data_IF_348762030198
#
_entry.id   IF_348762030198
#
_cell.length_a   1.000
_cell.length_b   1.000
_cell.length_c   1.000
_cell.angle_alpha   90.00
_cell.angle_beta   90.00
_cell.angle_gamma   90.00
#
_symmetry.space_group_name_H-M   'P 1'
#
loop_
_entity.id
_entity.type
_entity.pdbx_description
1 polymer ?
#
# COMPACT_ATOMS: atom_id res chain seq x y z
N UNK A 1 -22.72 -3.76 -21.83
CA UNK A 1 -22.70 -2.91 -21.56
C UNK A 1 -21.46 -2.46 -20.09
N UNK A 2 -20.00 -2.00 -20.55
CA UNK A 2 -18.98 -2.38 -19.70
C UNK A 2 -18.97 -0.88 -18.50
N UNK A 3 -19.86 -0.09 -18.24
CA UNK A 3 -20.22 1.75 -17.82
C UNK A 3 -20.45 1.06 -16.63
N UNK A 4 -20.78 0.50 -16.26
CA UNK A 4 -21.48 0.27 -14.73
C UNK A 4 -20.84 0.13 -13.48
N UNK A 5 -21.08 0.37 -12.26
CA UNK A 5 -19.98 -0.01 -11.70
C UNK A 5 -20.48 -1.01 -10.55
N UNK A 6 -19.26 -2.38 -10.72
CA UNK A 6 -18.93 -3.25 -10.06
C UNK A 6 -19.30 -3.13 -8.12
N UNK A 7 -18.52 -2.66 -7.73
CA UNK A 7 -18.77 -1.97 -6.26
C UNK A 7 -20.17 -1.90 -5.92
N UNK A 8 -21.44 -1.43 -6.89
CA UNK A 8 -22.44 -1.50 -6.06
C UNK A 8 -23.44 -3.14 -6.43
N UNK A 9 -23.18 -3.71 -7.94
CA UNK A 9 -23.55 -4.78 -7.50
C UNK A 9 -22.80 -5.90 -6.32
N UNK A 10 -21.52 -5.72 -6.28
CA UNK A 10 -21.17 -6.70 -5.09
C UNK A 10 -22.07 -5.86 -4.02
N UNK A 11 -21.87 -4.81 -3.61
CA UNK A 11 -22.85 -4.45 -2.84
C UNK A 11 -24.28 -4.66 -1.86
N UNK A 12 -25.44 -4.51 -3.49
CA UNK A 12 -26.18 -5.35 -3.65
C UNK A 12 -26.36 -7.06 -3.28
N UNK A 13 -25.48 -7.72 -3.72
CA UNK A 13 -25.42 -9.05 -3.61
C UNK A 13 -24.86 -9.46 -1.85
N UNK A 14 -24.38 -8.36 -1.31
CA UNK A 14 -24.03 -8.31 -0.16
C UNK A 14 -24.76 -7.75 1.17
N UNK A 15 -26.50 -7.54 0.81
CA UNK A 15 -27.48 -6.61 1.36
C UNK A 15 -26.71 -5.38 1.79
N UNK A 16 -26.11 -4.78 1.15
CA UNK A 16 -25.68 -3.41 1.58
C UNK A 16 -26.09 -2.41 1.45
N UNK A 17 -27.74 -2.63 1.99
CA UNK A 17 -28.94 -1.58 1.52
C UNK A 17 -28.77 0.10 1.58
N UNK A 18 -27.39 0.27 2.23
CA UNK A 18 -26.99 2.07 2.61
C UNK A 18 -26.22 2.30 1.99
N UNK A 19 -25.28 1.49 1.37
CA UNK A 19 -23.86 1.73 1.01
C UNK A 19 -24.33 2.39 -0.70
N UNK A 20 -22.69 3.28 -0.83
CA UNK A 20 -22.68 3.53 -2.74
C UNK A 20 -21.38 2.92 -2.59
N UNK A 21 -20.91 3.15 -3.98
CA UNK A 21 -19.87 2.60 -4.12
C UNK A 21 -19.31 3.40 -5.86
N UNK A 22 -18.01 3.56 -6.21
CA UNK A 22 -17.07 3.76 -7.14
C UNK A 22 -16.25 2.15 -7.60
N UNK A 23 -15.66 2.32 -9.00
CA UNK A 23 -14.61 1.34 -9.44
C UNK A 23 -13.43 2.06 -9.55
N UNK A 24 -12.25 1.67 -8.44
CA UNK A 24 -10.69 2.16 -9.05
C UNK A 24 -10.27 0.89 -10.00
N UNK A 25 -9.31 1.83 -10.68
CA UNK A 25 -8.60 1.28 -12.52
C UNK A 25 -7.59 1.65 -11.90
N UNK A 26 -6.13 0.84 -12.47
CA UNK A 26 -5.02 1.23 -12.21
C UNK A 26 -3.82 -0.26 -12.27
N UNK A 27 -4.52 -0.92 -13.26
CA UNK A 27 -4.04 -2.67 -12.96
C UNK A 27 -3.48 -3.18 -11.70
N UNK A 28 -2.48 -3.55 -11.43
CA UNK A 28 -1.25 -4.27 -10.23
C UNK A 28 -1.47 -3.02 -9.05
N UNK A 29 -1.60 -1.49 -9.62
CA UNK A 29 -1.91 -0.75 -8.51
C UNK A 29 -3.16 -0.39 -8.00
N UNK A 30 -4.18 -0.63 -8.54
CA UNK A 30 -5.39 0.09 -8.24
C UNK A 30 -5.95 -0.74 -7.13
N UNK A 31 -5.48 -1.78 -6.29
CA UNK A 31 -6.11 -2.60 -4.74
C UNK A 31 -5.10 -1.14 -4.46
N UNK A 32 -3.51 -0.84 -4.54
CA UNK A 32 -3.24 0.56 -3.36
C UNK A 32 -3.81 2.05 -3.59
N UNK A 33 -4.26 2.16 -5.01
CA UNK A 33 -5.08 3.30 -5.09
C UNK A 33 -6.36 3.64 -4.39
N UNK A 34 -6.83 2.14 -4.53
CA UNK A 34 -8.29 2.10 -3.52
C UNK A 34 -8.12 2.08 -2.09
N UNK A 35 -7.17 2.12 -1.46
CA UNK A 35 -6.78 1.80 -0.08
C UNK A 35 -6.64 3.21 0.58
N UNK A 36 -5.75 3.67 -0.61
CA UNK A 36 -5.07 5.17 -0.23
C UNK A 36 -6.85 6.45 -0.68
N UNK A 37 -7.63 6.11 -1.42
CA UNK A 37 -9.04 6.66 -1.70
C UNK A 37 -9.71 6.42 -0.31
N UNK A 38 -9.78 5.51 -0.18
CA UNK A 38 -10.55 4.39 1.45
C UNK A 38 -9.89 5.61 2.17
N UNK A 39 -8.75 5.74 2.54
CA UNK A 39 -8.07 6.27 3.60
C UNK A 39 -8.55 7.70 3.82
N UNK A 40 -8.37 8.11 2.56
CA UNK A 40 -8.75 9.91 2.25
C UNK A 40 -10.48 10.35 2.96
N UNK A 41 -11.06 9.33 2.13
CA UNK A 41 -12.30 9.13 2.86
C UNK A 41 -12.99 9.02 4.37
N UNK A 42 -12.42 7.83 4.64
CA UNK A 42 -12.43 7.95 6.10
C UNK A 42 -12.11 9.42 6.90
N UNK A 43 -10.56 9.52 6.42
CA UNK A 43 -10.24 11.08 7.40
C UNK A 43 -10.46 11.89 7.18
N UNK A 44 -11.17 12.57 5.99
CA UNK A 44 -12.24 13.50 5.90
C UNK A 44 -13.52 13.49 6.37
N UNK A 45 -13.78 12.37 7.21
CA UNK A 45 -15.40 12.25 7.61
C UNK A 45 -16.49 12.28 6.47
N UNK A 46 -15.86 11.71 5.32
CA UNK A 46 -17.40 11.58 4.44
C UNK A 46 -18.06 9.91 4.50
N UNK A 47 -17.17 9.19 5.06
CA UNK A 47 -17.87 7.75 4.92
C UNK A 47 -17.05 7.64 6.28
N UNK A 48 -17.71 6.62 7.32
CA UNK A 48 -17.28 6.37 8.25
C UNK A 48 -16.84 4.82 8.21
N UNK A 49 -16.94 3.95 7.24
CA UNK A 49 -17.21 2.71 6.93
C UNK A 49 -16.87 2.96 5.40
N UNK A 50 -15.56 1.93 4.99
CA UNK A 50 -15.60 1.69 3.22
C UNK A 50 -14.72 0.51 3.29
N UNK A 51 -15.55 -0.25 2.29
CA UNK A 51 -14.74 -1.57 1.99
C UNK A 51 -14.50 -1.48 0.97
N UNK A 52 -12.65 -2.04 0.78
CA UNK A 52 -11.85 -2.20 -0.75
C UNK A 52 -12.29 -3.39 -0.58
N UNK A 53 -12.68 -3.58 -2.07
CA UNK A 53 -12.70 -5.05 -2.18
C UNK A 53 -11.98 -5.60 -3.72
N UNK A 54 -11.85 -6.56 -4.37
CA UNK A 54 -10.98 -6.72 -5.68
C UNK A 54 -11.01 -8.52 -5.47
N UNK A 55 -11.21 -8.93 -6.55
CA UNK A 55 -11.45 -10.62 -7.25
C UNK A 55 -10.93 -11.01 -8.66
N UNK A 56 -10.00 -12.08 -8.72
CA UNK A 56 -9.64 -12.36 -9.74
C UNK A 56 -10.58 -12.78 -10.80
N UNK A 57 -10.43 -12.87 -12.36
CA UNK A 57 -11.51 -13.39 -13.28
C UNK A 57 -10.27 -14.50 -14.19
N UNK A 58 -11.34 -15.46 -14.25
CA UNK A 58 -11.64 -16.19 -15.43
C UNK A 58 -10.70 -15.93 -16.84
N UNK A 59 -10.58 -14.93 -16.86
CA UNK A 59 -10.42 -14.56 -18.12
C UNK A 59 -9.01 -14.32 -18.26
N UNK A 60 -8.40 -14.00 -17.05
CA UNK A 60 -6.83 -13.65 -16.41
C UNK A 60 -6.17 -15.03 -16.04
N UNK A 61 -6.80 -15.68 -15.48
CA UNK A 61 -6.26 -17.33 -16.06
C UNK A 61 -5.65 -17.70 -16.89
N UNK A 62 -6.58 -17.53 -18.03
CA UNK A 62 -5.98 -18.39 -18.65
C UNK A 62 -4.92 -17.53 -19.42
N UNK A 63 -4.70 -16.25 -19.81
CA UNK A 63 -3.51 -15.63 -20.16
C UNK A 63 -2.16 -16.16 -19.38
N UNK A 64 -2.55 -15.89 -17.91
CA UNK A 64 -0.98 -16.06 -17.36
C UNK A 64 -0.64 -17.76 -17.39
N UNK A 65 -1.63 -18.55 -17.99
CA UNK A 65 -1.34 -20.10 -18.13
C UNK A 65 -1.07 -20.35 -19.43
N UNK A 66 -0.84 -18.63 -20.31
CA UNK A 66 0.06 -19.52 -21.63
C UNK A 66 1.57 -20.04 -21.61
N UNK A 67 2.13 -19.33 -20.41
CA UNK A 67 3.60 -19.35 -21.18
C UNK A 67 4.10 -20.67 -19.95
N UNK A 68 3.18 -21.18 -19.19
CA UNK A 68 3.39 -22.44 -18.61
C UNK A 68 3.29 -23.79 -19.78
N UNK A 69 1.92 -23.70 -20.45
CA UNK A 69 1.53 -24.57 -21.88
C UNK A 69 2.41 -24.63 -22.22
N UNK A 70 3.36 -23.39 -22.99
CA UNK A 70 4.54 -23.46 -24.09
C UNK A 70 5.36 -24.19 -23.67
N UNK A 71 5.92 -24.12 -22.10
CA UNK A 71 6.90 -25.00 -21.55
C UNK A 71 6.47 -26.66 -21.72
N UNK A 72 5.26 -26.61 -22.14
CA UNK A 72 5.15 -27.86 -21.11
C UNK A 72 4.46 -28.30 -19.41
N UNK A 73 4.67 -27.29 -18.96
CA UNK A 73 4.57 -27.22 -17.88
C UNK A 73 3.14 -27.64 -17.64
N UNK A 74 2.28 -28.06 -16.45
CA UNK A 74 0.84 -27.81 -15.84
C UNK A 74 0.97 -26.20 -16.04
N UNK A 75 -0.45 -26.07 -15.75
CA UNK A 75 -1.00 -24.81 -15.29
C UNK A 75 -0.83 -24.26 -13.52
N UNK A 76 0.38 -23.85 -13.75
CA UNK A 76 0.71 -23.67 -11.70
C UNK A 76 -0.37 -22.62 -10.93
N UNK A 77 -1.12 -22.06 -12.05
CA UNK A 77 -2.05 -20.70 -11.38
C UNK A 77 -3.35 -20.58 -12.00
N UNK A 78 -3.87 -22.43 -11.64
CA UNK A 78 -5.28 -22.35 -11.73
C UNK A 78 -6.08 -21.95 -10.36
N UNK A 79 -5.89 -21.06 -10.07
CA UNK A 79 -7.05 -20.27 -8.57
C UNK A 79 -7.11 -18.81 -9.19
N UNK A 80 -8.72 -18.53 -8.19
CA UNK A 80 -8.95 -17.60 -8.53
C UNK A 80 -8.99 -16.82 -6.79
N UNK A 81 -8.44 -15.97 -6.48
CA UNK A 81 -8.40 -15.14 -5.01
C UNK A 81 -8.81 -13.63 -5.13
N UNK A 82 -9.78 -13.56 -3.83
CA UNK A 82 -10.33 -12.07 -3.70
C UNK A 82 -9.88 -11.69 -2.44
N UNK A 83 -9.80 -10.20 -1.99
CA UNK A 83 -9.47 -9.92 -0.97
C UNK A 83 -11.08 -8.92 -0.47
N UNK A 84 -11.01 -8.80 0.75
CA UNK A 84 -11.94 -7.38 1.53
C UNK A 84 -10.74 -6.72 2.66
N UNK A 85 -10.75 -5.50 2.00
CA UNK A 85 -9.81 -4.74 3.58
C UNK A 85 -11.31 -3.57 4.05
N UNK A 86 -11.17 -3.84 5.41
CA UNK A 86 -12.42 -2.83 5.68
C UNK A 86 -11.52 -1.31 6.68
N UNK A 87 -11.72 -0.57 6.20
CA UNK A 87 -11.15 0.99 6.27
C UNK A 87 -12.11 1.48 7.07
N UNK A 88 -12.26 2.27 8.51
CA UNK A 88 -12.84 3.15 9.16
C UNK A 88 -12.30 4.17 9.24
N UNK A 89 -13.15 4.89 9.93
CA UNK A 89 -12.65 6.06 10.80
C UNK A 89 -11.64 5.71 11.88
N UNK A 90 -10.61 6.50 12.08
CA UNK A 90 -9.55 5.87 13.43
C UNK A 90 -10.18 5.48 14.93
N UNK A 91 -10.05 4.08 15.05
CA UNK A 91 -10.55 3.08 16.06
C UNK A 91 -9.66 3.75 17.84
N UNK A 92 -8.45 4.22 17.00
CA UNK A 92 -7.30 4.01 18.32
C UNK A 92 -6.80 2.65 18.43
N UNK A 93 -7.22 1.32 17.59
CA UNK A 93 -6.56 0.32 17.54
C UNK A 93 -5.95 -0.55 16.48
N UNK A 94 -6.71 -0.41 15.23
CA UNK A 94 -6.42 -0.55 13.95
C UNK A 94 -5.50 0.26 13.57
N UNK A 95 -4.35 -0.53 12.69
CA UNK A 95 -3.22 -0.15 12.20
C UNK A 95 -3.56 1.58 11.10
N UNK A 96 -3.22 2.66 10.90
CA UNK A 96 -3.66 3.57 10.35
C UNK A 96 -2.70 3.53 8.95
N UNK A 97 -3.16 4.23 8.32
CA UNK A 97 -2.60 4.41 6.59
C UNK A 97 -2.63 6.13 6.68
N UNK A 98 -1.24 5.95 6.63
CA UNK A 98 -0.23 7.18 6.40
C UNK A 98 -0.55 8.32 5.15
N UNK A 99 -1.66 9.03 5.16
CA UNK A 99 -1.93 10.21 3.97
C UNK A 99 -1.34 11.15 3.68
N UNK A 100 -0.07 11.93 4.88
CA UNK A 100 0.69 12.29 4.25
C UNK A 100 2.08 11.56 3.93
N UNK A 101 2.24 10.27 4.02
CA UNK A 101 3.41 10.12 3.39
C UNK A 101 2.92 8.87 1.84
N UNK A 102 1.88 9.34 0.98
CA UNK A 102 1.92 8.95 0.02
C UNK A 102 2.59 8.94 -1.46
N UNK A 103 3.53 7.69 -1.65
CA UNK A 103 4.25 7.74 -2.92
C UNK A 103 3.69 7.67 -4.35
N UNK A 104 3.72 8.60 -5.22
CA UNK A 104 3.33 8.66 -6.34
C UNK A 104 4.24 8.47 -7.46
N UNK A 105 3.92 7.97 -8.38
CA UNK A 105 4.99 7.33 -9.90
C UNK A 105 4.09 9.11 -10.52
N UNK A 106 4.72 10.04 -10.63
CA UNK A 106 4.12 10.99 -11.49
C UNK A 106 4.30 11.12 -12.74
N UNK A 107 3.91 11.27 -14.38
CA UNK A 107 4.34 11.47 -14.95
C UNK A 107 5.88 12.04 -15.65
N UNK A 108 6.15 12.91 -15.13
CA UNK A 108 7.71 13.42 -14.98
C UNK A 108 8.52 12.64 -13.96
N UNK A 109 8.35 11.29 -13.50
CA UNK A 109 9.05 10.80 -12.61
C UNK A 109 10.51 10.01 -13.45
N UNK A 110 9.75 9.85 -14.28
CA UNK A 110 10.80 8.99 -15.91
C UNK A 110 10.72 7.63 -15.62
N UNK A 111 10.75 6.81 -16.32
CA UNK A 111 10.80 5.58 -16.56
C UNK A 111 11.39 4.20 -16.17
N UNK A 112 12.59 4.42 -16.15
CA UNK A 112 13.56 3.74 -15.31
C UNK A 112 13.32 3.05 -13.67
N UNK A 113 13.47 1.42 -13.51
CA UNK A 113 13.22 0.95 -12.29
C UNK A 113 13.78 1.61 -10.67
N UNK A 114 14.56 2.31 -10.95
CA UNK A 114 15.30 3.30 -10.10
C UNK A 114 14.09 4.61 -9.58
N UNK A 115 13.96 5.25 -10.87
CA UNK A 115 13.44 6.11 -10.74
C UNK A 115 11.79 5.79 -10.32
N UNK A 116 11.28 5.26 -11.07
CA UNK A 116 10.14 4.75 -10.29
C UNK A 116 10.15 4.11 -8.67
N UNK A 117 11.01 3.33 -8.30
CA UNK A 117 10.80 3.05 -7.27
C UNK A 117 11.97 4.19 -6.13
N UNK A 118 12.57 5.24 -6.64
CA UNK A 118 12.53 6.69 -5.89
C UNK A 118 11.36 6.91 -5.55
N UNK A 119 10.91 7.33 -6.95
CA UNK A 119 8.83 8.08 -6.37
C UNK A 119 8.70 7.78 -5.86
N UNK A 120 8.09 5.83 -5.62
CA UNK A 120 7.33 5.54 -4.67
C UNK A 120 7.64 4.87 -3.25
N UNK A 121 8.73 4.76 -3.15
CA UNK A 121 9.41 4.17 -2.00
C UNK A 121 9.94 5.51 -1.44
N UNK A 122 11.11 6.00 -2.04
CA UNK A 122 12.16 7.08 -1.17
C UNK A 122 11.39 8.23 -1.05
N UNK A 123 10.73 9.03 -1.90
CA UNK A 123 10.64 10.23 -2.07
C UNK A 123 9.46 10.37 -1.11
N UNK A 124 8.31 9.50 -0.88
CA UNK A 124 7.67 9.87 0.14
C UNK A 124 7.92 9.89 1.73
N UNK A 125 8.83 9.12 2.11
CA UNK A 125 10.01 8.58 2.98
C UNK A 125 10.83 10.56 3.54
N UNK A 126 11.58 10.34 2.64
CA UNK A 126 12.01 12.07 2.70
C UNK A 126 11.04 13.23 3.17
N UNK A 127 10.23 13.37 2.46
CA UNK A 127 8.92 14.29 2.39
C UNK A 127 8.55 14.48 4.08
N UNK A 128 8.71 13.16 4.74
CA UNK A 128 7.63 13.02 5.79
C UNK A 128 9.21 13.01 6.97
N UNK A 129 10.33 12.85 6.66
CA UNK A 129 11.15 13.07 7.70
C UNK A 129 11.57 11.60 8.22
N UNK A 130 11.28 10.34 7.84
CA UNK A 130 11.46 9.00 8.17
C UNK A 130 12.22 8.14 7.22
N UNK A 131 13.08 8.06 7.73
CA UNK A 131 14.68 6.85 6.86
C UNK A 131 13.68 5.55 6.63
N UNK A 132 13.92 5.19 5.69
CA UNK A 132 14.43 3.48 5.12
C UNK A 132 14.40 2.47 6.27
N UNK A 133 15.24 2.49 7.01
CA UNK A 133 15.87 1.58 8.38
C UNK A 133 14.56 1.50 9.35
N UNK A 134 13.92 2.74 9.55
CA UNK A 134 12.41 2.34 10.26
C UNK A 134 11.31 2.27 9.60
N UNK A 135 11.63 1.32 8.16
CA UNK A 135 10.54 0.53 8.27
C UNK A 135 10.65 -0.76 8.26
N UNK A 136 10.31 -1.47 8.76
CA UNK A 136 10.26 -2.61 9.23
C UNK A 136 9.58 -4.10 8.14
N UNK A 137 8.67 -3.47 7.23
CA UNK A 137 8.78 -4.98 6.19
C UNK A 137 8.13 -3.85 5.19
N UNK A 138 8.32 -4.06 3.97
CA UNK A 138 7.89 -3.83 2.34
C UNK A 138 7.18 -4.93 1.82
N UNK A 139 5.64 -4.78 1.33
CA UNK A 139 4.99 -5.32 0.77
C UNK A 139 5.28 -4.79 -0.84
N UNK A 140 6.11 -5.17 -1.68
CA UNK A 140 5.95 -4.98 -2.91
C UNK A 140 5.08 -5.45 -3.96
N UNK A 141 5.38 -5.93 -5.23
CA UNK A 141 4.25 -6.69 -6.13
C UNK A 141 5.10 -8.31 -5.62
N UNK A 142 3.65 -8.61 -4.65
CA UNK A 142 4.12 -10.62 -4.15
C UNK A 142 3.62 -11.32 -4.91
N UNK A 143 3.62 -11.59 -5.81
CA UNK A 143 3.79 -12.87 -6.88
C UNK A 143 4.63 -13.71 -6.15
N UNK A 144 4.46 -15.02 -6.44
CA UNK A 144 4.58 -16.24 -6.05
C UNK A 144 5.72 -17.12 -6.92
N UNK A 145 6.94 -16.74 -6.40
CA UNK A 145 8.16 -17.16 -7.14
C UNK A 145 7.94 -18.50 -7.74
N UNK A 146 7.36 -19.27 -7.21
CA UNK A 146 7.41 -20.95 -7.82
C UNK A 146 6.21 -20.83 -8.73
N UNK A 147 5.61 -19.98 -9.26
CA UNK A 147 4.46 -19.76 -10.10
C UNK A 147 5.88 -18.78 -11.56
N UNK A 148 6.43 -17.43 -11.07
CA UNK A 148 6.54 -16.38 -11.99
C UNK A 148 7.51 -16.97 -12.67
N UNK A 149 9.05 -17.64 -11.32
CA UNK A 149 10.03 -18.00 -12.21
C UNK A 149 9.99 -19.43 -13.45
N UNK A 150 9.35 -20.67 -13.20
CA UNK A 150 9.30 -21.01 -14.86
C UNK A 150 8.00 -20.33 -15.69
N UNK A 151 7.31 -19.47 -15.82
CA UNK A 151 6.96 -18.57 -16.61
C UNK A 151 7.96 -17.95 -17.42
N UNK A 152 9.05 -17.57 -16.40
CA UNK A 152 9.74 -16.90 -17.29
C UNK A 152 10.14 -15.42 -17.25
N UNK A 153 9.19 -14.95 -15.46
CA UNK A 153 9.36 -13.75 -15.31
C UNK A 153 10.41 -13.50 -14.19
N UNK A 154 10.93 -14.79 -13.25
CA UNK A 154 11.66 -14.26 -12.20
C UNK A 154 11.46 -14.00 -11.02
N UNK A 155 11.93 -14.01 -10.04
CA UNK A 155 11.57 -13.15 -8.76
C UNK A 155 11.74 -11.77 -8.41
N UNK A 156 10.21 -11.82 -8.62
CA UNK A 156 9.72 -10.22 -8.77
C UNK A 156 9.77 -9.72 -7.89
N UNK A 157 9.34 -10.34 -6.51
CA UNK A 157 9.53 -9.74 -5.01
C UNK A 157 11.33 -9.71 -4.45
N UNK A 158 11.43 -10.47 -4.69
CA UNK A 158 13.48 -10.29 -4.34
C UNK A 158 13.41 -9.65 -5.42
N UNK A 159 13.39 -9.26 -6.85
CA UNK A 159 13.97 -7.81 -7.80
C UNK A 159 13.84 -6.73 -7.15
N UNK A 160 12.60 -6.53 -6.44
CA UNK A 160 12.41 -5.28 -5.70
C UNK A 160 13.05 -5.26 -4.38
N UNK A 161 12.97 -5.86 -3.61
CA UNK A 161 13.88 -5.50 -2.20
C UNK A 161 15.32 -5.40 -2.67
N UNK A 162 15.93 -6.18 -3.64
CA UNK A 162 17.19 -6.19 -3.77
C UNK A 162 17.53 -4.20 -4.47
N UNK A 163 16.69 -3.71 -4.95
CA UNK A 163 16.21 -1.96 -5.27
C UNK A 163 16.23 -1.39 -4.31
N UNK A 164 15.49 -1.67 -3.09
CA UNK A 164 15.36 -0.94 -2.26
C UNK A 164 15.88 -0.66 -1.71
N UNK A 165 16.30 -1.76 -1.38
CA UNK A 165 18.00 -1.97 -0.02
C UNK A 165 18.99 -1.51 -1.01
N UNK A 166 19.40 -1.25 -2.34
CA UNK A 166 20.57 -0.62 -3.55
C UNK A 166 19.95 0.86 -2.90
N UNK A 167 18.83 1.32 -3.25
CA UNK A 167 18.21 3.02 -2.92
C UNK A 167 18.55 3.58 -1.28
N UNK A 168 18.47 2.61 -0.52
CA UNK A 168 19.06 2.60 1.01
C UNK A 168 20.42 2.68 1.16
N UNK A 169 20.97 2.21 0.38
CA UNK A 169 22.52 2.55 0.47
C UNK A 169 22.75 3.43 -0.02
N UNK A 170 22.38 4.31 -1.58
CA UNK A 170 22.80 5.68 -2.16
C UNK A 170 22.20 6.58 -0.90
N UNK A 171 21.66 6.34 -0.32
CA UNK A 171 20.92 7.28 0.43
C UNK A 171 21.71 7.49 2.12
N UNK A 172 22.84 6.21 1.80
CA UNK A 172 23.75 6.21 3.28
C UNK A 172 22.57 5.39 4.31
N UNK A 173 21.70 5.04 4.34
CA UNK A 173 20.80 4.44 5.02
C UNK A 173 21.32 2.62 6.06
N UNK A 174 22.51 2.39 4.57
CA UNK A 174 22.74 0.54 4.74
C UNK A 174 23.84 0.61 3.86
N UNK A 175 25.12 -0.11 4.54
CA UNK A 175 26.58 -0.36 3.93
C UNK A 175 26.15 -1.09 2.72
N UNK A 176 26.96 -1.19 1.66
CA UNK A 176 27.10 -1.92 0.36
C UNK A 176 27.37 -3.40 0.70
N UNK A 177 27.77 -3.64 1.51
CA UNK A 177 28.08 -5.32 1.92
C UNK A 177 27.28 -5.68 2.66
N UNK A 178 25.69 -4.85 3.64
CA UNK A 178 25.00 -5.48 4.23
C UNK A 178 24.06 -5.72 3.81
N UNK A 179 23.85 -5.84 2.15
CA UNK A 179 22.66 -5.81 0.85
C UNK A 179 21.55 -6.89 1.49
N UNK A 180 22.14 -8.08 1.09
CA UNK A 180 21.97 -9.26 1.59
C UNK A 180 21.04 -9.22 2.92
N UNK A 181 21.75 -9.13 3.79
CA UNK A 181 20.65 -9.15 5.35
C UNK A 181 19.59 -8.01 5.21
N UNK A 182 19.84 -7.32 4.68
CA UNK A 182 18.96 -5.93 4.42
C UNK A 182 17.75 -6.31 3.96
N UNK A 183 17.96 -6.93 3.00
CA UNK A 183 17.05 -7.57 1.82
C UNK A 183 16.29 -8.61 2.80
N UNK A 184 16.96 -9.78 3.54
CA UNK A 184 17.06 -10.57 4.75
C UNK A 184 15.66 -9.57 5.60
N UNK A 185 16.16 -8.67 6.01
CA UNK A 185 15.24 -8.48 7.23
C UNK A 185 13.95 -7.46 7.03
N UNK A 186 13.67 -6.94 5.77
CA UNK A 186 12.87 -6.38 5.49
C UNK A 186 11.63 -7.00 4.63
N UNK A 187 12.16 -7.88 3.79
CA UNK A 187 11.57 -8.98 2.95
C UNK A 187 11.17 -9.91 3.25
N UNK A 188 9.85 -10.72 2.61
CA UNK A 188 9.82 -11.89 2.49
C UNK A 188 8.87 -12.38 1.07
N UNK A 189 8.99 -13.68 0.90
CA UNK A 189 8.73 -14.48 0.28
C UNK A 189 7.60 -14.19 -0.58
N UNK A 190 7.12 -14.33 -2.12
CA UNK A 190 5.84 -13.79 -2.54
C UNK A 190 5.30 -14.69 -2.32
N UNK A 191 3.91 -14.67 -2.26
CA UNK A 191 2.83 -15.91 -1.99
C UNK A 191 1.96 -15.84 -2.64
N UNK A 192 1.66 -14.72 -3.29
CA UNK A 192 0.44 -14.24 -3.96
C UNK A 192 0.42 -14.71 -5.42
N UNK A 193 -0.63 -15.19 -6.08
CA UNK A 193 -1.17 -15.34 -7.46
C UNK A 193 -0.94 -14.31 -8.42
N UNK A 194 -0.35 -14.63 -9.53
CA UNK A 194 -0.32 -13.53 -10.50
C UNK A 194 -1.65 -13.36 -11.42
N UNK A 195 -2.66 -13.02 -10.44
CA UNK A 195 -4.10 -12.57 -11.02
C UNK A 195 -3.61 -10.95 -11.24
N UNK A 196 -4.13 -10.36 -12.04
CA UNK A 196 -3.74 -8.66 -12.27
C UNK A 196 -4.13 -7.63 -10.97
N UNK A 197 -4.75 -7.85 -9.98
CA UNK A 197 -4.88 -6.89 -8.98
C UNK A 197 -4.35 -7.58 -7.60
N UNK A 198 -3.95 -8.97 -7.26
CA UNK A 198 -3.62 -9.83 -6.57
C UNK A 198 -1.93 -9.23 -6.07
N UNK A 199 -0.56 -9.48 -7.21
CA UNK A 199 0.24 -8.99 -7.37
C UNK A 199 0.87 -7.84 -6.15
N UNK A 200 0.36 -7.10 -5.89
CA UNK A 200 0.56 -5.76 -5.08
C UNK A 200 1.18 -6.00 -4.06
N UNK A 201 1.22 -5.06 -3.28
CA UNK A 201 1.76 -5.71 -1.67
C UNK A 201 0.44 -5.75 -0.97
N UNK A 202 -0.47 -5.40 -1.12
CA UNK A 202 -1.74 -5.46 -0.46
C UNK A 202 -2.30 -6.68 0.09
N UNK A 203 -1.77 -7.99 -0.71
CA UNK A 203 -2.52 -9.63 -0.01
C UNK A 203 -1.36 -9.88 1.66
N UNK A 204 -0.33 -8.46 1.67
CA UNK A 204 0.37 -8.61 2.90
C UNK A 204 -0.36 -8.23 3.89
N UNK A 205 -1.34 -7.31 3.69
CA UNK A 205 -2.43 -6.38 4.75
C UNK A 205 -2.80 -6.65 6.30
N UNK A 206 -3.23 -7.90 5.86
CA UNK A 206 -3.74 -9.42 6.77
C UNK A 206 -2.47 -9.39 7.51
N UNK A 207 -1.61 -9.57 7.30
CA UNK A 207 -0.10 -10.41 8.11
C UNK A 207 0.37 -9.31 8.71
N UNK A 208 0.73 -8.25 7.97
CA UNK A 208 0.85 -6.71 8.67
C UNK A 208 0.14 -6.26 9.89
N UNK A 209 -1.32 -6.39 9.48
CA UNK A 209 -2.28 -5.86 10.14
C UNK A 209 -1.71 -6.70 12.26
N UNK A 210 -1.65 -8.03 11.70
CA UNK A 210 -1.28 -9.03 12.81
C UNK A 210 -0.34 -8.85 13.85
N UNK A 211 0.72 -8.80 13.01
CA UNK A 211 2.05 -8.55 13.23
C UNK A 211 2.19 -6.84 13.86
N UNK A 212 1.85 -6.13 13.52
CA UNK A 212 1.37 -4.56 14.28
C UNK A 212 0.42 -4.61 15.25
N UNK A 213 -0.47 -5.34 15.48
CA UNK A 213 -1.43 -5.44 16.46
C UNK A 213 -0.29 -6.73 17.67
N UNK A 214 -0.17 -7.63 17.55
CA UNK A 214 1.29 -8.05 18.11
C UNK A 214 2.55 -7.75 18.49
N UNK A 215 2.49 -6.67 18.17
CA UNK A 215 3.70 -5.56 18.66
C UNK A 215 5.30 -5.80 17.95
N UNK A 216 4.84 -6.56 17.09
CA UNK A 216 5.75 -7.21 16.40
C UNK A 216 6.86 -6.26 14.92
N UNK A 217 6.30 -5.40 14.76
CA UNK A 217 6.40 -4.62 13.37
C UNK A 217 5.67 -3.25 14.03
N UNK A 218 6.23 -2.03 13.43
CA UNK A 218 5.54 -0.88 13.75
C UNK A 218 5.27 -0.49 12.29
N UNK A 219 5.61 -0.44 11.28
CA UNK A 219 5.15 0.15 10.22
C UNK A 219 5.70 -1.14 8.76
N UNK A 220 4.78 -0.70 7.88
CA UNK A 220 5.00 -1.59 6.73
C UNK A 220 4.43 -0.69 5.62
N UNK A 221 5.42 -0.74 5.02
CA UNK A 221 4.95 -0.06 3.28
C UNK A 221 4.51 -0.65 2.44
N UNK A 222 3.07 -0.31 1.80
CA UNK A 222 2.44 -0.96 0.81
C UNK A 222 3.00 -0.56 -0.83
N UNK A 223 3.05 -1.21 -1.13
CA UNK A 223 3.63 -0.46 -3.08
C UNK A 223 2.44 -1.56 -3.90
N UNK A 224 1.57 -0.63 -4.53
CA UNK A 224 1.31 -0.88 -5.92
C UNK A 224 2.19 -0.44 -7.14
N UNK A 225 2.65 -1.42 -7.86
CA UNK A 225 2.98 -1.20 -9.28
C UNK A 225 2.58 -2.42 -10.11
N UNK A 226 2.57 -1.31 -10.91
CA UNK A 226 1.64 -2.28 -12.56
C UNK A 226 2.05 -1.49 -13.88
N UNK A 227 1.75 -2.19 -14.88
CA UNK A 227 1.69 -2.02 -16.35
C UNK A 227 2.51 -2.01 -17.22
N UNK A 228 3.21 -3.14 -17.20
CA UNK A 228 4.12 -3.51 -18.46
C UNK A 228 3.34 -2.72 -20.00
N UNK A 229 1.98 -2.88 -20.02
CA UNK A 229 1.37 -2.55 -21.56
C UNK A 229 1.58 -0.86 -21.82
N UNK A 230 1.40 -0.25 -20.26
CA UNK A 230 1.36 1.41 -20.53
C UNK A 230 3.27 1.72 -20.57
N UNK A 231 3.56 1.02 -19.81
CA UNK A 231 5.20 1.09 -20.16
C UNK A 231 6.05 1.07 -21.77
N UNK A 232 4.92 0.44 -22.37
CA UNK A 232 5.31 -0.50 -23.74
C UNK A 232 4.20 0.87 -24.96
N UNK A 233 3.89 1.84 -24.45
CA UNK A 233 2.81 2.70 -25.02
C UNK A 233 3.65 4.24 -24.85
N UNK A 234 3.94 4.35 -23.20
CA UNK A 234 4.36 5.64 -23.25
C UNK A 234 5.19 5.94 -22.63
N UNK A 235 6.00 5.07 -22.16
CA UNK A 235 7.28 4.98 -20.75
C UNK A 235 6.95 5.76 -19.78
N UNK A 236 5.57 5.00 -19.23
CA UNK A 236 4.63 5.26 -18.13
C UNK A 236 4.33 3.82 -17.46
N UNK A 237 4.57 4.26 -15.61
CA UNK A 237 4.29 3.31 -14.93
C UNK A 237 2.97 3.53 -14.22
N UNK A 238 1.65 2.81 -13.64
CA UNK A 238 1.53 2.83 -12.69
C UNK A 238 2.32 2.47 -11.35
N UNK A 239 2.21 3.57 -10.48
CA UNK A 239 2.79 3.64 -9.61
C UNK A 239 2.41 4.27 -8.04
N UNK A 240 2.07 3.58 -7.27
CA UNK A 240 1.53 4.34 -6.13
C UNK A 240 2.23 3.35 -4.49
N UNK A 241 2.47 4.09 -3.45
CA UNK A 241 2.30 3.20 -2.05
C UNK A 241 2.07 4.23 -1.00
N UNK A 242 1.57 3.19 -0.20
CA UNK A 242 1.53 3.95 1.18
C UNK A 242 1.93 3.31 2.43
N UNK A 243 1.99 3.93 3.48
CA UNK A 243 2.58 3.34 4.82
C UNK A 243 1.28 2.45 5.86
N UNK A 244 1.43 2.05 6.36
CA UNK A 244 0.20 1.09 7.56
C UNK A 244 1.41 1.58 8.94
N UNK A 245 0.85 2.16 9.74
CA UNK A 245 1.81 2.39 11.00
C UNK A 245 0.98 1.74 11.98
N UNK A 246 1.57 1.52 13.37
CA UNK A 246 1.15 1.02 14.74
C UNK A 246 0.07 2.52 14.89
N UNK A 247 -1.28 2.50 15.40
CA UNK A 247 -2.05 2.86 15.93
C UNK A 247 -1.51 3.77 17.23
N UNK A 248 -1.82 5.14 17.61
CA UNK A 248 -1.16 5.51 18.44
C UNK A 248 -2.08 5.57 19.65
N UNK A 249 -3.16 4.76 19.62
CA UNK A 249 -4.17 4.78 20.77
C UNK A 249 -4.96 6.11 20.81
N UNK A 250 -4.63 7.24 19.98
CA UNK A 250 -5.50 8.43 20.02
C UNK A 250 -6.57 8.66 19.12
N UNK A 251 -7.89 8.32 19.33
CA UNK A 251 -8.95 8.66 18.31
C UNK A 251 -8.98 10.47 17.98
N UNK A 252 -9.06 10.32 16.88
CA UNK A 252 -8.45 12.14 16.91
C UNK A 252 -10.83 12.47 16.71
N UNK A 253 -11.27 12.38 18.13
CA UNK A 253 -12.92 12.96 18.20
C UNK A 253 -12.55 14.68 17.20
N UNK A 254 -12.96 14.86 16.47
CA UNK A 254 -13.28 15.81 15.50
C UNK A 254 -12.58 17.11 16.58
N UNK A 255 -11.39 17.97 16.07
CA UNK A 255 -10.95 19.03 16.91
C UNK A 255 -12.17 19.78 17.11
N UNK A 256 -12.31 19.86 18.39
CA UNK A 256 -13.01 20.69 19.00
C UNK A 256 -12.50 22.08 19.11
N UNK A 257 -12.79 23.09 17.98
CA UNK A 257 -11.76 24.21 17.80
C UNK A 257 -12.04 25.05 19.42
N UNK A 258 -13.32 24.86 20.27
CA UNK A 258 -13.42 25.44 21.41
C UNK A 258 -12.51 25.19 22.36
N UNK A 259 -12.34 23.73 22.48
CA UNK A 259 -11.12 22.76 23.62
C UNK A 259 -10.03 23.61 23.13
N UNK A 260 -9.52 23.54 21.94
CA UNK A 260 -8.15 24.25 21.48
C UNK A 260 -8.18 25.74 22.31
N UNK A 261 -9.39 26.38 21.86
CA UNK A 261 -9.47 27.90 22.28
C UNK A 261 -8.90 27.93 24.01
N UNK A 262 -9.94 27.13 24.08
CA UNK A 262 -9.72 27.11 25.61
C UNK A 262 -8.60 26.77 26.27
N UNK A 263 -7.83 25.90 25.91
CA UNK A 263 -6.28 25.33 26.16
C UNK A 263 -4.97 26.39 25.91
N UNK A 264 -5.50 26.89 24.60
CA UNK A 264 -4.65 28.39 24.43
C UNK A 264 -4.81 29.85 25.44
N UNK A 265 -6.01 29.61 25.84
CA UNK A 265 -6.67 30.90 26.92
C UNK A 265 -6.09 30.70 28.11
N UNK A 266 -5.98 29.46 28.68
CA UNK A 266 -5.74 29.00 29.79
C UNK A 266 -4.23 28.92 29.55
N UNK A 267 -3.22 28.73 28.85
CA UNK A 267 -1.54 29.12 28.74
C UNK A 267 -1.33 30.38 28.74
N UNK A 268 -1.90 31.12 27.80
CA UNK A 268 -1.87 32.64 28.08
C UNK A 268 -1.97 33.33 29.11
N UNK A 269 -3.49 32.76 30.28
CA UNK A 269 -3.36 33.36 31.59
C UNK A 269 -2.20 32.65 32.35
N UNK A 270 -1.98 31.35 32.13
CA UNK A 270 -0.59 30.89 32.99
C UNK A 270 0.81 31.69 32.62
N UNK A 271 0.91 32.05 31.83
CA UNK A 271 2.10 33.27 31.07
C UNK A 271 1.83 34.16 31.83
N UNK A 272 0.42 35.06 31.33
CA UNK A 272 0.81 36.18 32.10
C UNK A 272 0.67 36.75 33.41
N UNK A 273 0.14 35.55 34.64
CA UNK A 273 0.72 35.11 35.80
C UNK A 273 1.89 35.41 36.42
N UNK A 274 2.79 34.34 35.13
CA UNK A 274 4.18 34.71 35.15
C UNK A 274 4.75 35.69 35.26
N UNK A 275 4.49 37.03 34.51
CA UNK A 275 5.27 38.19 33.65
C UNK A 275 4.22 39.38 34.65
N UNK A 276 3.26 38.91 35.53
CA UNK A 276 2.78 40.00 36.32
C UNK A 276 3.53 39.34 37.62
N UNK A 277 4.59 38.46 37.98
CA UNK A 277 5.45 39.05 39.46
C UNK A 277 4.12 38.27 40.70
N UNK A 278 3.46 37.86 41.10
CA UNK A 278 2.71 36.71 41.38
C UNK A 278 3.77 35.21 41.47
#
# INVERSE_FOLDING_TARGET
>A
RGGGNFAKAIGEICGCINATGSDTRGFCAAPAHALVNAAALAQAGVYGNIVVVAGGSTAKLGMNSRDHLKKGMPVLEDMIASFAVHVSQNDGVSPVIRTDMIGRHKIGSGASPQAVMQAIVMDPLEKAGVKLNEIDRFAPEMQNPEITVPAGAGDVPNANYKMIAALGVKKGYFEKNQLAEVVERFGMPGFAPTQGHIPSGVPFIGFAREMILAGRIQRAMIIGKGSLFLGRLTNLFDGISFIMEKNSGRVETGINKDEIRLMIAEAMQELAKVFKGE
#
